data_IF_717860102105
#
_entry.id   IF_717860102105
#
_cell.length_a   1.000
_cell.length_b   1.000
_cell.length_c   1.000
_cell.angle_alpha   90.00
_cell.angle_beta   90.00
_cell.angle_gamma   90.00
#
_symmetry.space_group_name_H-M   'P 1'
#
loop_
_entity.id
_entity.type
_entity.pdbx_description
1 polymer ?
#
# COMPACT_ATOMS: atom_id res chain seq x y z
N UNK A 1 -34.96 -15.18 -30.12
CA UNK A 1 -34.70 -14.32 -29.23
C UNK A 1 -34.12 -12.86 -29.63
N UNK A 2 -34.78 -11.79 -29.42
CA UNK A 2 -34.58 -10.53 -30.20
C UNK A 2 -32.96 -9.83 -30.03
N UNK A 3 -32.77 -9.79 -30.86
CA UNK A 3 -30.78 -8.85 -30.28
C UNK A 3 -32.11 -7.36 -30.30
N UNK A 4 -32.12 -7.21 -29.40
CA UNK A 4 -32.60 -5.67 -29.05
C UNK A 4 -31.03 -4.86 -29.48
N UNK A 5 -31.21 -3.77 -30.22
CA UNK A 5 -30.55 -2.97 -30.74
C UNK A 5 -30.29 -2.01 -29.70
N UNK A 6 -29.02 -2.01 -29.66
CA UNK A 6 -28.51 -1.35 -28.52
C UNK A 6 -28.99 0.54 -28.98
N UNK A 7 -29.77 0.81 -27.89
CA UNK A 7 -30.56 2.28 -28.16
C UNK A 7 -29.09 3.15 -28.10
N UNK A 8 -28.78 3.76 -28.79
CA UNK A 8 -28.02 4.77 -28.31
C UNK A 8 -28.32 6.19 -27.64
N UNK A 9 -27.40 6.64 -26.42
CA UNK A 9 -27.54 7.77 -26.05
C UNK A 9 -26.69 8.97 -25.86
N UNK A 10 -27.11 10.28 -26.17
CA UNK A 10 -26.03 10.89 -26.20
C UNK A 10 -25.17 11.05 -24.43
N UNK A 11 -23.93 11.30 -24.33
CA UNK A 11 -23.69 11.69 -23.08
C UNK A 11 -22.86 13.27 -23.15
N UNK A 12 -23.03 13.92 -21.97
CA UNK A 12 -22.47 15.07 -22.65
C UNK A 12 -21.29 15.00 -21.53
N UNK A 13 -20.25 15.33 -21.70
CA UNK A 13 -18.72 15.31 -21.30
C UNK A 13 -18.12 16.85 -21.63
N UNK A 14 -16.78 16.83 -20.54
CA UNK A 14 -16.38 18.30 -21.04
C UNK A 14 -15.55 17.72 -22.00
N UNK A 15 -14.97 18.72 -22.83
CA UNK A 15 -14.59 19.17 -24.51
C UNK A 15 -13.24 18.45 -24.00
N UNK A 16 -12.25 18.68 -23.02
CA UNK A 16 -10.69 18.25 -22.72
C UNK A 16 -10.66 17.10 -22.86
N UNK A 17 -12.20 16.21 -22.07
CA UNK A 17 -11.75 15.04 -21.52
C UNK A 17 -12.25 14.15 -22.43
N UNK A 18 -13.27 14.37 -22.99
CA UNK A 18 -13.50 13.69 -25.10
C UNK A 18 -12.53 13.93 -25.57
N UNK A 19 -11.60 15.16 -25.79
CA UNK A 19 -10.58 14.84 -26.60
C UNK A 19 -9.72 14.14 -26.05
N UNK A 20 -8.99 13.82 -25.01
CA UNK A 20 -8.49 13.16 -24.34
C UNK A 20 -8.28 11.66 -24.75
N UNK A 21 -9.69 10.84 -24.38
CA UNK A 21 -10.37 10.13 -24.91
C UNK A 21 -10.42 9.52 -26.39
N UNK A 22 -10.61 10.42 -26.55
CA UNK A 22 -10.18 10.32 -28.54
C UNK A 22 -8.92 10.18 -28.75
N UNK A 23 -7.84 10.66 -28.48
CA UNK A 23 -6.92 10.29 -28.70
C UNK A 23 -6.18 8.66 -28.19
N UNK A 24 -6.63 8.52 -27.25
CA UNK A 24 -6.31 7.35 -26.41
C UNK A 24 -7.12 6.41 -27.65
N UNK A 25 -8.54 6.38 -28.08
CA UNK A 25 -8.97 5.32 -28.63
C UNK A 25 -8.45 4.94 -29.89
N UNK A 26 -7.92 6.02 -30.45
CA UNK A 26 -7.40 6.08 -31.71
C UNK A 26 -5.49 5.67 -31.79
N UNK A 27 -5.26 5.73 -30.51
CA UNK A 27 -3.74 4.66 -30.33
C UNK A 27 -4.09 3.79 -30.53
N UNK A 28 -5.29 3.35 -29.91
CA UNK A 28 -5.48 2.10 -29.65
C UNK A 28 -6.35 1.32 -31.45
N UNK A 29 -6.53 2.10 -31.88
CA UNK A 29 -6.84 1.70 -33.17
C UNK A 29 -8.67 1.07 -33.29
N UNK A 30 -8.72 2.02 -31.50
CA UNK A 30 -10.29 2.25 -31.92
C UNK A 30 -11.62 3.23 -32.12
N UNK A 31 -12.37 3.03 -32.22
CA UNK A 31 -13.30 4.32 -32.13
C UNK A 31 -14.30 4.60 -30.99
N UNK A 32 -14.26 6.33 -30.86
CA UNK A 32 -14.37 6.40 -29.21
C UNK A 32 -15.76 5.96 -28.93
N UNK A 33 -16.91 5.65 -29.73
CA UNK A 33 -17.93 4.88 -29.60
C UNK A 33 -17.32 3.41 -28.35
N UNK A 34 -16.78 2.70 -29.48
CA UNK A 34 -15.92 1.12 -28.66
C UNK A 34 -15.86 1.71 -27.52
N UNK A 35 -14.53 2.35 -27.40
CA UNK A 35 -14.03 3.07 -26.08
C UNK A 35 -14.21 3.58 -25.19
N UNK A 36 -15.14 4.26 -24.96
CA UNK A 36 -16.33 4.37 -24.17
C UNK A 36 -16.99 3.66 -23.58
N UNK A 37 -17.79 2.94 -24.47
CA UNK A 37 -18.58 1.59 -23.68
C UNK A 37 -17.54 0.90 -23.03
N UNK A 38 -15.94 0.42 -23.37
CA UNK A 38 -15.49 -0.08 -22.41
C UNK A 38 -15.11 0.60 -21.47
N UNK A 39 -14.60 1.21 -20.99
CA UNK A 39 -15.01 2.56 -19.61
C UNK A 39 -16.25 2.61 -19.22
N UNK A 40 -16.55 2.76 -19.74
CA UNK A 40 -18.58 2.39 -18.86
C UNK A 40 -18.56 1.20 -18.27
N UNK A 41 -18.36 -0.01 -18.95
CA UNK A 41 -18.30 -1.18 -18.66
C UNK A 41 -17.13 -1.43 -16.97
N UNK A 42 -15.86 -1.10 -17.11
CA UNK A 42 -15.09 -0.99 -16.34
C UNK A 42 -15.46 -0.34 -15.03
N UNK A 43 -15.67 0.98 -15.09
CA UNK A 43 -16.56 1.78 -14.55
C UNK A 43 -17.90 1.01 -13.73
N UNK A 44 -18.83 0.33 -14.13
CA UNK A 44 -19.76 -0.55 -13.54
C UNK A 44 -18.83 -1.40 -13.00
N UNK A 45 -18.15 -2.24 -13.99
CA UNK A 45 -17.07 -3.79 -13.01
C UNK A 45 -16.99 -3.19 -11.47
N UNK A 46 -15.99 -1.69 -11.38
CA UNK A 46 -15.79 -1.07 -10.27
C UNK A 46 -16.62 -1.34 -9.59
N UNK A 47 -17.84 -0.40 -9.65
CA UNK A 47 -19.03 -0.67 -8.40
C UNK A 47 -19.26 -2.01 -8.17
N UNK A 48 -19.36 -3.19 -9.28
CA UNK A 48 -19.94 -4.25 -8.40
C UNK A 48 -19.06 -4.96 -7.61
N UNK A 49 -17.69 -4.35 -7.53
CA UNK A 49 -16.98 -5.06 -6.58
C UNK A 49 -16.83 -4.11 -5.60
N UNK A 50 -17.63 -3.01 -5.56
CA UNK A 50 -17.63 -2.35 -4.21
C UNK A 50 -16.84 -1.10 -3.79
N UNK A 51 -15.51 -0.80 -5.14
CA UNK A 51 -14.60 -0.20 -5.16
C UNK A 51 -15.07 0.78 -5.96
N UNK A 52 -14.46 1.87 -5.92
CA UNK A 52 -14.32 2.92 -6.73
C UNK A 52 -13.34 2.71 -7.84
N UNK A 53 -13.49 3.38 -9.20
CA UNK A 53 -12.50 3.21 -10.25
C UNK A 53 -10.81 4.52 -9.42
N UNK A 54 -11.26 5.23 -8.88
CA UNK A 54 -10.27 6.00 -7.97
C UNK A 54 -9.10 5.15 -7.34
N UNK A 55 -10.03 4.73 -6.23
CA UNK A 55 -9.53 3.59 -5.06
C UNK A 55 -8.36 2.53 -6.22
N UNK A 56 -9.27 1.64 -6.86
CA UNK A 56 -8.62 0.65 -7.68
C UNK A 56 -7.46 0.94 -8.77
N UNK A 57 -7.25 2.39 -9.48
CA UNK A 57 -6.02 3.28 -9.67
C UNK A 57 -5.12 3.36 -8.65
N UNK A 58 -5.42 3.78 -7.87
CA UNK A 58 -4.39 3.66 -6.37
C UNK A 58 -3.68 2.80 -6.18
N UNK A 59 -4.45 2.07 -5.77
CA UNK A 59 -3.71 0.47 -5.46
C UNK A 59 -2.86 -0.47 -6.79
N UNK A 60 -3.63 -0.64 -7.93
CA UNK A 60 -2.69 -0.52 -8.97
C UNK A 60 -1.73 0.48 -9.02
N UNK A 61 -0.79 1.29 -8.57
CA UNK A 61 0.22 1.94 -8.78
C UNK A 61 1.16 1.92 -7.94
N UNK A 62 0.71 1.34 -6.22
CA UNK A 62 1.25 0.62 -5.42
C UNK A 62 1.92 -0.92 -5.82
N UNK A 63 1.05 -1.58 -6.71
CA UNK A 63 1.62 -2.40 -6.85
C UNK A 63 1.91 -2.48 -8.01
N UNK A 64 2.47 -1.56 -9.07
CA UNK A 64 3.66 -1.28 -10.05
C UNK A 64 4.65 -0.87 -9.35
N UNK A 65 4.74 0.17 -8.26
CA UNK A 65 5.68 0.12 -7.69
C UNK A 65 6.17 -1.33 -6.72
N UNK A 66 5.51 -1.53 -6.15
CA UNK A 66 6.00 -3.09 -5.46
C UNK A 66 6.84 -3.85 -6.41
N UNK A 67 6.25 -4.40 -8.05
CA UNK A 67 6.63 -4.72 -9.08
C UNK A 67 8.07 -4.09 -9.46
N UNK A 68 8.00 -3.00 -9.54
CA UNK A 68 9.46 -2.44 -10.07
C UNK A 68 10.11 -2.32 -8.55
N UNK A 69 10.09 -2.48 -7.48
CA UNK A 69 10.99 -3.18 -6.12
C UNK A 69 11.51 -3.92 -6.45
N UNK A 70 10.92 -5.23 -7.01
CA UNK A 70 11.87 -6.35 -7.13
C UNK A 70 10.83 -7.05 -5.69
N UNK A 71 9.79 -6.90 -5.68
CA UNK A 71 8.88 -7.36 -4.02
C UNK A 71 8.12 -8.70 -5.49
N UNK A 72 8.06 -10.01 -4.33
CA UNK A 72 7.09 -10.93 -4.88
C UNK A 72 6.44 -11.02 -3.95
N UNK A 73 5.21 -11.63 -4.56
CA UNK A 73 3.93 -12.31 -3.81
C UNK A 73 4.37 -14.09 -3.44
N UNK A 74 4.55 -14.32 -2.20
CA UNK A 74 4.75 -15.38 -1.44
C UNK A 74 3.37 -16.02 -0.99
N UNK A 75 2.97 -16.97 -0.84
CA UNK A 75 2.13 -17.57 0.11
C UNK A 75 2.23 -17.86 1.38
N UNK A 76 1.10 -17.14 2.31
CA UNK A 76 2.02 -16.92 3.74
C UNK A 76 2.51 -17.92 4.38
N UNK A 77 1.86 -19.80 4.11
CA UNK A 77 2.44 -20.41 4.86
C UNK A 77 4.08 -20.87 4.38
N UNK A 78 4.18 -20.66 3.13
CA UNK A 78 5.76 -20.54 2.67
C UNK A 78 6.56 -19.58 3.12
N UNK A 79 6.05 -18.44 3.84
CA UNK A 79 6.43 -17.59 4.20
C UNK A 79 6.96 -18.01 5.77
N UNK A 80 6.10 -18.52 6.33
CA UNK A 80 6.06 -18.75 7.44
C UNK A 80 6.78 -19.86 7.83
N UNK A 81 6.96 -21.11 7.15
CA UNK A 81 7.93 -22.17 7.25
C UNK A 81 9.40 -21.84 6.91
N UNK A 82 9.61 -20.78 5.88
CA UNK A 82 10.75 -20.34 5.91
C UNK A 82 11.65 -19.36 7.39
N UNK A 83 10.48 -18.51 7.39
CA UNK A 83 11.04 -17.33 8.98
C UNK A 83 11.14 -19.30 10.08
N UNK A 84 10.57 -19.37 10.22
CA UNK A 84 10.56 -20.93 11.31
C UNK A 84 11.52 -21.23 11.34
N UNK A 85 12.54 -21.43 10.44
CA UNK A 85 13.33 -22.11 9.98
C UNK A 85 14.27 -21.55 10.06
N UNK A 86 14.38 -20.15 9.77
CA UNK A 86 15.69 -19.09 9.76
C UNK A 86 16.01 -19.10 11.24
N UNK A 87 14.61 -18.72 11.80
CA UNK A 87 14.54 -18.49 13.39
C UNK A 87 15.30 -19.38 14.44
N UNK A 88 16.05 -20.70 13.74
CA UNK A 88 16.85 -21.94 14.58
C UNK A 88 17.99 -20.85 14.79
N UNK A 89 18.53 -20.39 13.86
CA UNK A 89 19.78 -19.65 13.82
C UNK A 89 19.46 -18.18 14.21
N UNK A 90 20.53 -18.02 15.36
CA UNK A 90 20.14 -15.93 15.57
C UNK A 90 20.61 -15.44 14.63
N UNK A 91 22.06 -15.77 14.43
CA UNK A 91 23.19 -14.60 13.13
C UNK A 91 22.11 -15.02 11.71
N UNK A 92 21.49 -15.70 11.23
CA UNK A 92 20.56 -15.72 10.21
C UNK A 92 19.58 -14.94 10.32
N UNK A 93 19.01 -14.75 11.61
CA UNK A 93 17.27 -14.25 11.86
C UNK A 93 17.83 -12.95 11.83
N UNK A 94 18.86 -12.38 13.14
CA UNK A 94 19.43 -11.18 12.23
C UNK A 94 19.82 -9.94 10.87
N UNK A 95 19.99 -11.03 10.45
CA UNK A 95 20.35 -10.47 9.05
C UNK A 95 19.01 -10.16 8.17
N UNK A 96 18.20 -11.33 8.39
CA UNK A 96 16.96 -11.37 7.66
C UNK A 96 15.92 -10.23 8.77
N UNK A 97 16.03 -9.98 9.69
CA UNK A 97 15.08 -8.58 9.89
C UNK A 97 16.02 -7.42 9.60
N UNK A 98 17.24 -7.29 9.43
CA UNK A 98 17.75 -6.12 8.94
C UNK A 98 17.78 -5.59 7.70
N UNK A 99 17.52 -6.86 6.63
CA UNK A 99 16.72 -6.67 5.08
C UNK A 99 15.61 -5.96 5.32
N UNK A 100 14.60 -6.91 5.99
CA UNK A 100 13.18 -6.34 6.48
C UNK A 100 13.42 -4.93 6.84
N UNK A 101 14.04 -4.45 7.49
CA UNK A 101 14.05 -2.93 7.92
C UNK A 101 14.67 -2.21 6.63
N UNK A 102 15.69 -2.20 5.85
CA UNK A 102 15.86 -1.63 4.77
C UNK A 102 15.23 -2.04 3.30
N UNK A 103 14.08 -2.82 3.48
CA UNK A 103 13.08 -2.86 2.21
C UNK A 103 11.85 -2.11 2.79
N UNK A 104 12.01 -1.37 3.88
CA UNK A 104 11.19 -0.70 4.58
C UNK A 104 11.66 0.67 4.72
N UNK A 105 12.66 0.66 4.77
CA UNK A 105 13.59 1.79 4.21
C UNK A 105 13.01 2.49 3.07
N UNK A 106 13.48 1.71 1.97
CA UNK A 106 13.16 1.55 0.20
C UNK A 106 12.07 2.73 0.38
N UNK A 107 10.60 1.98 0.82
CA UNK A 107 9.26 2.01 0.90
C UNK A 107 9.17 3.49 1.83
N UNK A 108 9.77 3.95 2.78
CA UNK A 108 9.97 5.19 3.23
C UNK A 108 10.49 6.29 2.54
N UNK A 109 11.13 5.83 1.48
CA UNK A 109 11.99 7.13 0.81
C UNK A 109 11.07 7.03 -0.47
N UNK A 110 10.13 6.21 -1.37
CA UNK A 110 9.05 6.08 -2.03
C UNK A 110 8.08 6.97 -1.72
N UNK A 111 7.96 6.77 -0.32
CA UNK A 111 6.95 7.87 0.46
C UNK A 111 6.88 9.17 0.09
N UNK A 112 8.09 9.11 0.45
CA UNK A 112 8.54 10.75 0.99
C UNK A 112 8.50 11.27 -0.36
N UNK A 113 8.91 10.75 -1.64
CA UNK A 113 9.24 11.74 -3.12
C UNK A 113 7.84 11.46 -3.63
N UNK A 114 7.04 10.75 -3.38
CA UNK A 114 6.30 10.48 -3.97
C UNK A 114 4.97 11.59 -3.50
N UNK A 115 4.74 11.62 -1.96
CA UNK A 115 4.03 12.83 -1.07
C UNK A 115 4.46 13.59 -0.76
N UNK A 116 5.15 14.42 -1.18
CA UNK A 116 6.04 15.62 -1.30
C UNK A 116 5.43 16.42 -0.68
N UNK A 117 4.06 17.00 -1.07
CA UNK A 117 3.80 18.04 -1.05
C UNK A 117 2.41 17.78 0.16
N UNK A 118 2.21 16.15 0.66
CA UNK A 118 1.21 15.68 1.65
C UNK A 118 2.47 16.32 2.93
N UNK A 119 3.96 16.17 2.66
CA UNK A 119 4.56 15.79 4.06
C UNK A 119 4.62 17.53 4.75
N UNK A 120 4.31 18.66 4.66
CA UNK A 120 4.46 19.97 5.30
C UNK A 120 3.09 19.82 6.43
N UNK A 121 2.32 18.75 6.86
CA UNK A 121 1.47 18.65 7.55
C UNK A 121 1.12 17.45 8.34
N UNK A 122 2.05 16.98 9.04
CA UNK A 122 2.67 16.21 10.25
C UNK A 122 1.17 15.02 10.34
N UNK A 123 0.49 15.27 10.93
CA UNK A 123 -0.94 14.65 10.64
C UNK A 123 -1.32 14.07 9.36
N UNK A 124 -1.47 14.52 8.36
CA UNK A 124 -1.96 13.88 7.46
C UNK A 124 -0.74 13.27 6.53
N UNK A 125 0.67 13.46 6.75
CA UNK A 125 1.37 12.62 6.27
C UNK A 125 1.07 11.30 7.13
N UNK A 126 1.07 11.23 8.61
CA UNK A 126 0.89 10.02 9.26
C UNK A 126 -0.47 9.19 8.92
N UNK A 127 -1.67 9.78 8.39
CA UNK A 127 -2.57 9.25 7.52
C UNK A 127 -2.05 8.22 6.52
N UNK A 128 -1.78 8.90 5.57
CA UNK A 128 -1.16 8.85 4.44
C UNK A 128 -0.07 7.48 4.38
N UNK A 129 0.48 7.15 5.25
CA UNK A 129 1.76 6.36 5.45
C UNK A 129 1.04 4.78 6.15
N UNK A 130 -0.03 5.32 7.01
CA UNK A 130 -0.97 4.47 7.59
C UNK A 130 -1.83 3.59 6.35
N UNK A 131 -2.37 4.08 5.54
CA UNK A 131 -3.26 4.10 4.57
C UNK A 131 -2.49 3.11 3.42
N UNK A 132 -0.94 3.40 3.27
CA UNK A 132 -0.25 2.75 2.31
C UNK A 132 0.69 1.23 3.26
N UNK A 133 0.84 1.61 4.60
CA UNK A 133 0.89 0.31 4.75
C UNK A 133 -0.43 -0.71 4.89
N UNK A 134 -1.44 -0.42 5.29
CA UNK A 134 -2.73 -0.78 4.92
C UNK A 134 -2.67 -1.75 3.52
N UNK A 135 -2.56 -0.96 2.52
CA UNK A 135 -2.59 -1.51 1.33
C UNK A 135 -1.45 -2.39 0.42
N UNK A 136 -0.07 -2.38 1.79
CA UNK A 136 1.02 -3.06 0.86
C UNK A 136 1.00 -4.25 2.44
N UNK A 137 0.38 -4.22 3.04
CA UNK A 137 0.81 -5.70 4.56
C UNK A 137 -0.93 -6.14 4.46
N UNK A 138 -1.30 -6.42 3.89
CA UNK A 138 -2.98 -7.43 3.94
C UNK A 138 -2.66 -8.28 4.89
N UNK A 139 -1.84 -8.54 5.46
CA UNK A 139 -2.16 -9.69 6.95
C UNK A 139 -2.49 -8.73 7.79
N UNK A 140 -2.28 -7.36 7.84
CA UNK A 140 -2.65 -6.93 9.03
C UNK A 140 -4.39 -6.03 8.74
N UNK A 141 -4.66 -7.01 9.70
CA UNK A 141 -6.50 -6.78 9.24
C UNK A 141 -6.80 -5.21 10.23
N UNK A 142 -5.65 -4.95 10.91
CA UNK A 142 -5.93 -3.59 11.95
C UNK A 142 -4.55 -2.77 11.91
N UNK A 143 -4.02 -1.51 11.86
CA UNK A 143 -3.50 -0.81 11.56
C UNK A 143 -3.30 0.66 12.04
N UNK A 144 -2.89 1.53 13.09
CA UNK A 144 -3.23 2.56 13.71
C UNK A 144 -2.19 3.32 14.01
N UNK A 145 -2.08 4.09 12.99
CA UNK A 145 -0.46 5.19 13.64
C UNK A 145 -1.27 6.61 14.44
N UNK A 146 -1.02 6.67 15.73
CA UNK A 146 -1.50 7.50 16.56
C UNK A 146 -0.40 8.22 17.18
N UNK A 147 -0.88 9.72 17.20
CA UNK A 147 0.49 10.69 17.81
C UNK A 147 0.31 9.87 19.13
N UNK A 148 1.37 9.95 20.12
CA UNK A 148 1.65 9.12 21.11
C UNK A 148 2.89 10.66 21.87
N UNK A 149 2.79 11.44 22.57
CA UNK A 149 3.82 12.44 23.91
C UNK A 149 4.40 13.15 22.29
N UNK A 150 5.59 13.61 22.21
CA UNK A 150 6.60 13.77 21.25
C UNK A 150 6.89 12.84 20.21
N UNK A 151 6.24 11.89 19.69
CA UNK A 151 5.97 11.23 18.91
C UNK A 151 4.95 10.51 18.64
N UNK A 152 4.87 8.82 18.15
CA UNK A 152 3.61 7.75 17.55
C UNK A 152 3.50 7.15 18.67
N UNK A 153 2.66 6.55 18.31
CA UNK A 153 1.89 4.84 18.39
C UNK A 153 1.86 3.77 17.25
N UNK A 154 1.98 3.04 16.87
CA UNK A 154 1.77 2.37 16.18
C UNK A 154 1.35 0.87 16.48
N UNK A 155 0.04 0.55 16.37
CA UNK A 155 -0.30 -0.99 16.48
C UNK A 155 -1.21 -1.34 15.20
N UNK A 156 -0.72 -2.84 15.39
CA UNK A 156 -1.10 -3.56 14.31
C UNK A 156 -1.29 -5.10 15.02
N UNK A 157 -2.50 -5.64 14.20
CA UNK A 157 -3.21 -7.08 14.43
C UNK A 157 -3.37 -7.90 13.22
N UNK A 158 -2.96 -8.76 13.33
CA UNK A 158 -2.26 -10.04 12.26
C UNK A 158 -2.74 -11.24 13.22
N UNK A 159 -4.27 -11.80 13.22
CA UNK A 159 -4.71 -13.51 14.55
C UNK A 159 -4.06 -14.03 14.05
N UNK A 160 -3.59 -14.30 12.75
CA UNK A 160 -2.89 -15.86 12.56
C UNK A 160 -1.52 -15.83 12.10
N UNK A 161 -0.76 -14.57 12.41
CA UNK A 161 0.34 -14.56 12.46
C UNK A 161 1.32 -14.86 13.83
N UNK A 162 2.17 -15.81 13.34
CA UNK A 162 3.46 -16.17 14.59
C UNK A 162 4.05 -14.89 15.16
N UNK A 163 4.34 -15.11 16.28
CA UNK A 163 5.71 -13.54 16.70
C UNK A 163 6.83 -13.24 16.12
N UNK A 164 7.18 -14.44 15.52
CA UNK A 164 8.73 -14.49 14.35
C UNK A 164 8.36 -12.99 12.89
N UNK A 165 6.63 -13.62 12.65
CA UNK A 165 6.02 -12.99 11.03
C UNK A 165 6.21 -11.41 11.95
N UNK A 166 5.42 -11.39 13.39
CA UNK A 166 5.01 -10.26 13.45
C UNK A 166 6.18 -9.23 13.80
N UNK A 167 7.54 -9.71 14.53
CA UNK A 167 8.76 -9.08 14.47
C UNK A 167 9.61 -8.70 12.76
N UNK A 168 9.52 -9.24 12.02
CA UNK A 168 9.38 -8.73 10.67
C UNK A 168 8.76 -7.97 10.23
N UNK A 169 7.53 -8.24 10.35
CA UNK A 169 6.62 -7.00 9.93
C UNK A 169 7.07 -5.50 10.79
N UNK A 170 7.15 -5.76 12.01
CA UNK A 170 7.94 -4.47 13.15
C UNK A 170 9.32 -3.51 12.22
N UNK A 171 10.20 -4.48 12.11
CA UNK A 171 11.43 -4.22 11.60
C UNK A 171 10.92 -3.40 10.34
N UNK A 172 9.53 -3.55 9.32
CA UNK A 172 9.66 -3.11 7.93
C UNK A 172 8.77 -1.60 8.69
N UNK A 173 8.33 -1.79 9.29
CA UNK A 173 7.49 -0.50 9.98
C UNK A 173 8.20 0.78 10.10
N UNK A 174 9.04 0.02 10.92
CA UNK A 174 10.36 1.04 11.69
C UNK A 174 11.35 1.26 10.33
N UNK A 175 12.01 0.82 9.76
CA UNK A 175 12.17 1.05 8.39
C UNK A 175 11.48 2.27 7.94
N UNK A 176 10.30 1.79 7.39
CA UNK A 176 9.66 3.14 6.95
C UNK A 176 9.23 4.28 7.52
N UNK A 177 9.36 4.10 9.21
CA UNK A 177 9.33 5.77 9.54
C UNK A 177 10.67 6.33 9.90
N UNK A 178 11.42 5.55 9.94
CA UNK A 178 12.76 6.26 10.59
C UNK A 178 13.29 7.26 9.22
N UNK A 179 12.56 6.81 8.10
CA UNK A 179 12.62 7.96 6.67
C UNK A 179 12.01 9.25 7.02
N UNK A 180 11.15 9.43 8.23
CA UNK A 180 10.29 10.58 8.56
C UNK A 180 10.70 10.54 9.89
N UNK A 181 12.29 10.57 10.37
CA UNK A 181 12.64 11.15 11.23
C UNK A 181 12.46 10.12 12.55
N UNK A 182 11.50 8.92 12.63
CA UNK A 182 10.92 8.70 14.11
C UNK A 182 11.90 7.49 14.57
N UNK A 183 12.05 7.43 15.61
CA UNK A 183 13.09 6.26 16.10
C UNK A 183 11.90 5.48 17.13
N UNK A 184 12.59 4.14 17.21
CA UNK A 184 12.02 3.50 18.05
C UNK A 184 12.23 3.76 20.05
N UNK A 185 11.08 4.24 20.52
CA UNK A 185 11.27 3.90 21.57
C UNK A 185 10.78 2.47 22.55
N UNK A 186 10.17 2.15 21.97
CA UNK A 186 9.40 0.58 23.05
C UNK A 186 9.09 -0.06 22.07
N UNK A 187 8.96 -1.69 21.99
CA UNK A 187 8.34 -2.41 21.41
C UNK A 187 8.30 -3.95 22.33
N UNK A 188 6.60 -3.92 21.54
CA UNK A 188 6.08 -4.99 22.25
C UNK A 188 5.75 -5.83 21.28
N UNK A 189 6.01 -7.26 21.05
CA UNK A 189 5.72 -7.52 20.12
C UNK A 189 5.30 -8.80 20.53
N UNK A 190 3.76 -9.46 19.90
CA UNK A 190 3.17 -10.89 20.61
C UNK A 190 2.96 -11.41 19.42
N UNK A 191 2.39 -12.90 19.15
CA UNK A 191 1.59 -13.53 18.60
C UNK A 191 0.66 -12.46 17.95
N UNK A 192 0.36 -11.97 16.39
CA UNK A 192 -0.65 -11.62 16.17
C UNK A 192 -0.47 -10.05 16.62
N UNK A 193 -0.08 -9.46 16.93
CA UNK A 193 -0.03 -7.97 18.03
C UNK A 193 1.57 -7.27 17.44
N UNK A 194 1.61 -5.88 17.30
CA UNK A 194 2.25 -5.30 17.66
C UNK A 194 1.87 -4.03 17.91
N UNK A 195 2.78 -3.69 18.84
CA UNK A 195 2.34 -2.23 19.67
C UNK A 195 3.84 -1.72 20.12
N UNK A 196 4.24 -0.68 19.02
CA UNK A 196 5.46 0.07 18.95
C UNK A 196 5.24 1.35 19.71
N UNK A 197 5.85 2.01 20.58
CA UNK A 197 5.78 3.40 20.46
C UNK A 197 7.58 3.66 19.86
N UNK A 198 7.13 4.95 19.28
CA UNK A 198 8.39 5.75 18.73
C UNK A 198 8.36 7.35 18.98
N UNK A 199 9.67 7.71 19.21
CA UNK A 199 10.15 9.29 19.31
C UNK A 199 10.35 9.97 18.03
N UNK A 200 10.06 11.45 18.06
CA UNK A 200 10.28 11.96 17.26
C UNK A 200 11.52 12.67 17.46
N UNK A 201 12.77 12.02 16.48
CA UNK A 201 13.84 12.65 16.27
C UNK A 201 13.78 14.59 16.12
N UNK A 202 14.20 15.51 16.71
CA UNK A 202 14.91 16.40 16.07
C UNK A 202 15.85 16.43 15.25
N UNK A 203 15.71 16.62 14.28
CA UNK A 203 16.47 16.65 13.25
C UNK A 203 17.94 18.37 13.94
N UNK A 204 18.96 18.32 14.21
CA UNK A 204 19.64 19.45 14.27
C UNK A 204 19.58 20.01 12.88
#
# INVERSE_FOLDING_TARGET
MSQESQRRKVLVAREDLVNAISSFARKRGSTLYSYLNEILEQAIRAENLGVNLRDALDSYEILKANRNANQVIIPAEVLTAIVNKISEDPATLNTIENLWKEAGKWYGEYISIRFRENLKDGEKLLKEIEKLLKEIRWELVDLVIEPEGNGIRVRGVAPQQSVEIMKMISMFIEGVLEVFGYRVERRNIYKGIIDISFTKTTQP
#
